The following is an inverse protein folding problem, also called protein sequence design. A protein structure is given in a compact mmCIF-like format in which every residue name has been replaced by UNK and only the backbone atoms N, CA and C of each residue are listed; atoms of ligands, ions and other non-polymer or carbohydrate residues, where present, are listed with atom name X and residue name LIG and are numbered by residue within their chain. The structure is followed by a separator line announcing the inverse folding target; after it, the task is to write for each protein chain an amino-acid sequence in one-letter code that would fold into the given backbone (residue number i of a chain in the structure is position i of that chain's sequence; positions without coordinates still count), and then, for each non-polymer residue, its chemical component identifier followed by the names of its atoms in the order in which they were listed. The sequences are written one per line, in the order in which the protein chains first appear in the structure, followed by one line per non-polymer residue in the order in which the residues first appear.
data_IF_512302265802
#
_entry.id   IF_512302265802
#
_cell.length_a   1.000
_cell.length_b   1.000
_cell.length_c   1.000
_cell.angle_alpha   90.00
_cell.angle_beta   90.00
_cell.angle_gamma   90.00
#
_symmetry.space_group_name_H-M   'P 1'
#
loop_
_entity.id
_entity.type
_entity.pdbx_description
1 polymer ?
#
# COMPACT_ATOMS: atom_id res chain seq x y z
N UNK A 1 -3.34 -9.49 2.50
CA UNK A 1 -4.27 -8.99 3.05
C UNK A 1 -5.57 -10.12 3.73
N UNK A 2 -5.27 -9.97 5.00
CA UNK A 2 -6.23 -11.12 5.84
C UNK A 2 -4.86 -11.46 7.47
N UNK A 3 -4.70 -10.60 8.11
CA UNK A 3 -3.90 -10.51 9.18
C UNK A 3 -4.57 -9.65 10.23
N UNK A 4 -5.01 -9.78 11.15
CA UNK A 4 -5.65 -9.06 12.76
C UNK A 4 -7.30 -8.25 12.47
N UNK A 5 -8.28 -9.26 12.63
CA UNK A 5 -9.58 -8.82 13.52
C UNK A 5 -8.81 -10.04 14.57
N UNK A 6 -8.48 -9.43 15.72
CA UNK A 6 -8.36 -9.67 17.22
C UNK A 6 -8.88 -8.53 18.20
N UNK A 7 -9.96 -9.11 18.29
CA UNK A 7 -11.31 -8.69 19.52
C UNK A 7 -10.21 -7.58 20.56
N UNK A 8 -10.57 -6.84 21.11
CA UNK A 8 -10.28 -5.64 22.17
C UNK A 8 -11.07 -6.07 23.27
N UNK A 9 -11.26 -7.26 23.78
CA UNK A 9 -11.85 -7.68 25.11
C UNK A 9 -11.08 -6.30 26.24
N UNK A 10 -11.48 -5.18 26.68
CA UNK A 10 -11.00 -4.97 27.78
C UNK A 10 -11.72 -5.05 28.81
N UNK A 11 -10.53 -5.50 29.70
CA UNK A 11 -11.39 -5.95 31.40
C UNK A 11 -11.32 -4.91 32.49
N UNK A 12 -11.47 -3.96 32.38
CA UNK A 12 -11.33 -2.81 32.77
C UNK A 12 -13.39 -2.35 33.56
N UNK A 13 -14.15 -3.24 33.12
CA UNK A 13 -15.36 -2.66 33.15
C UNK A 13 -16.02 -3.97 34.56
N UNK A 14 -15.61 -4.41 34.87
CA UNK A 14 -15.68 -5.32 35.89
C UNK A 14 -15.11 -5.39 37.72
N UNK A 15 -16.62 -4.89 38.66
CA UNK A 15 -16.39 -5.08 39.95
C UNK A 15 -15.78 -3.75 40.90
N UNK A 16 -16.24 -2.94 40.90
CA UNK A 16 -17.10 -2.96 42.14
C UNK A 16 -16.08 -2.52 43.60
N UNK A 17 -16.37 -1.07 43.79
CA UNK A 17 -16.39 -0.57 45.25
C UNK A 17 -16.10 0.57 45.46
N UNK A 18 -17.15 1.74 45.62
CA UNK A 18 -17.05 2.68 47.47
C UNK A 18 -18.19 3.30 46.70
N UNK A 19 -20.03 3.35 48.11
CA UNK A 19 -20.16 4.00 47.98
C UNK A 19 -20.06 5.12 48.89
N UNK A 20 -21.47 5.98 49.08
CA UNK A 20 -22.00 7.07 50.04
C UNK A 20 -20.97 8.37 50.27
N UNK A 21 -21.60 9.27 49.49
CA UNK A 21 -21.65 10.67 50.26
C UNK A 21 -20.96 11.90 49.56
N UNK A 22 -21.20 12.44 48.25
CA UNK A 22 -21.78 13.94 47.81
C UNK A 22 -21.32 14.65 48.99
N UNK A 23 -20.72 16.05 48.56
CA UNK A 23 -21.18 17.23 48.45
C UNK A 23 -20.11 17.96 48.00
N UNK A 24 -20.06 18.86 47.08
CA UNK A 24 -19.88 20.24 46.76
C UNK A 24 -19.34 21.11 47.52
N UNK A 25 -18.16 21.90 47.90
CA UNK A 25 -17.79 22.62 46.76
C UNK A 25 -16.37 22.73 46.54
N UNK A 26 -15.68 23.60 46.24
CA UNK A 26 -15.42 24.72 45.10
C UNK A 26 -14.20 25.59 45.84
N UNK A 27 -13.46 25.94 45.27
CA UNK A 27 -12.23 26.97 45.22
C UNK A 27 -10.92 26.44 46.26
N UNK A 28 -9.96 26.84 45.58
CA UNK A 28 -8.73 27.67 45.84
C UNK A 28 -7.53 27.24 44.48
N UNK A 29 -7.31 28.27 43.68
CA UNK A 29 -5.85 28.39 43.73
C UNK A 29 -5.45 27.21 42.48
N UNK A 30 -5.61 27.84 40.96
CA UNK A 30 -4.87 27.83 40.27
C UNK A 30 -3.24 27.92 40.56
N UNK A 31 -2.20 27.03 40.58
CA UNK A 31 -0.61 27.18 40.40
C UNK A 31 -0.45 25.46 40.15
N UNK A 32 -0.13 25.43 38.93
CA UNK A 32 0.76 24.27 38.39
C UNK A 32 0.89 23.68 37.28
N UNK A 33 1.29 24.40 36.32
CA UNK A 33 1.59 23.60 34.50
C UNK A 33 0.85 21.99 34.22
N UNK A 34 0.33 22.17 33.92
CA UNK A 34 -0.01 20.87 33.34
C UNK A 34 1.55 20.83 32.22
N UNK A 35 2.27 20.01 33.40
CA UNK A 35 3.19 18.72 32.72
C UNK A 35 2.29 17.68 31.83
N UNK A 36 1.95 18.48 30.98
CA UNK A 36 1.73 17.50 29.80
C UNK A 36 3.36 16.54 29.55
N UNK A 37 2.92 15.13 29.94
CA UNK A 37 4.29 14.35 29.62
C UNK A 37 5.17 15.04 28.20
N UNK A 38 6.13 15.33 28.50
CA UNK A 38 7.20 15.69 27.57
C UNK A 38 7.11 14.42 26.40
N UNK A 39 6.31 14.50 25.27
CA UNK A 39 6.87 13.45 24.61
C UNK A 39 8.12 13.45 23.68
N UNK A 40 9.02 12.38 24.21
CA UNK A 40 10.04 12.36 23.59
C UNK A 40 9.92 11.88 22.32
N UNK A 41 9.70 12.60 21.60
CA UNK A 41 9.88 12.42 20.16
C UNK A 41 10.92 12.13 19.25
N UNK A 42 10.89 10.40 19.45
CA UNK A 42 12.46 9.92 19.00
C UNK A 42 12.15 9.92 17.19
N UNK A 43 12.86 11.17 16.63
CA UNK A 43 12.86 11.39 15.13
C UNK A 43 13.72 10.32 14.61
N UNK A 44 13.71 9.17 15.30
CA UNK A 44 14.79 7.94 14.94
C UNK A 44 13.95 6.85 14.30
N UNK A 45 12.90 7.02 14.04
CA UNK A 45 11.85 5.83 13.07
C UNK A 45 11.49 6.05 12.07
N UNK A 46 11.55 7.45 11.51
CA UNK A 46 11.54 8.48 9.92
C UNK A 46 12.24 7.39 9.21
N UNK A 47 13.37 6.74 9.26
CA UNK A 47 14.50 6.31 8.27
C UNK A 47 14.06 4.60 7.95
N UNK A 48 12.67 4.40 8.44
CA UNK A 48 12.52 2.50 8.72
C UNK A 48 11.53 2.77 7.35
N UNK A 49 11.92 1.53 6.66
CA UNK A 49 10.81 0.98 5.49
C UNK A 49 9.79 0.75 5.70
N UNK A 50 9.14 0.29 7.13
CA UNK A 50 7.97 0.18 7.50
C UNK A 50 7.20 0.94 7.24
N UNK A 51 7.76 2.18 7.88
CA UNK A 51 6.44 3.78 7.93
C UNK A 51 6.77 3.91 6.73
N UNK A 52 7.38 4.26 5.71
CA UNK A 52 7.43 4.73 3.94
C UNK A 52 6.41 3.91 3.47
N UNK A 53 7.20 2.24 3.95
CA UNK A 53 5.57 1.93 2.82
C UNK A 53 4.38 2.12 3.82
N UNK A 54 4.04 2.09 5.12
CA UNK A 54 2.50 2.83 5.58
C UNK A 54 2.50 3.64 5.32
N UNK A 55 3.07 4.54 4.43
CA UNK A 55 2.62 5.94 3.78
C UNK A 55 2.21 6.18 2.57
N UNK A 56 3.03 4.94 1.67
CA UNK A 56 2.54 4.59 0.57
C UNK A 56 1.55 4.15 0.29
N UNK A 57 1.12 3.02 1.08
CA UNK A 57 -0.13 2.07 1.17
C UNK A 57 -1.20 2.67 2.27
N UNK A 58 -1.72 3.45 1.83
CA UNK A 58 -2.60 4.84 2.45
C UNK A 58 -4.01 3.48 2.79
N UNK A 59 -5.07 3.47 3.73
CA UNK A 59 -5.97 2.58 4.21
C UNK A 59 -6.87 2.97 3.42
N UNK A 60 -7.18 4.29 3.07
CA UNK A 60 -8.08 4.93 2.37
C UNK A 60 -8.01 4.72 0.74
N UNK A 61 -6.69 4.29 0.24
CA UNK A 61 -6.70 3.83 -1.62
C UNK A 61 -6.38 2.10 -1.59
N UNK A 62 -7.08 1.36 -0.12
CA UNK A 62 -7.36 -0.19 -0.67
C UNK A 62 -8.00 -0.78 -1.53
N UNK A 63 -8.83 -0.06 -1.88
CA UNK A 63 -10.09 -0.65 -3.40
C UNK A 63 -9.05 0.18 -4.35
N UNK A 64 -8.53 0.62 -4.13
CA UNK A 64 -7.82 1.36 -5.75
C UNK A 64 -6.75 0.01 -6.12
N UNK A 65 -6.01 -0.21 -5.34
CA UNK A 65 -5.01 -1.38 -5.01
C UNK A 65 -5.70 -2.88 -5.45
N UNK A 66 -6.77 -3.10 -5.06
CA UNK A 66 -7.75 -4.32 -5.43
C UNK A 66 -7.73 -4.31 -6.42
N UNK A 67 -7.87 -3.00 -7.30
CA UNK A 67 -8.43 -2.22 -8.68
C UNK A 67 -7.25 -2.82 -9.53
N UNK A 68 -6.24 -2.48 -8.85
CA UNK A 68 -4.98 -2.35 -9.78
C UNK A 68 -4.84 -4.06 -9.91
N UNK A 69 -4.63 -4.64 -9.15
CA UNK A 69 -4.48 -5.91 -8.59
C UNK A 69 -5.36 -7.02 -10.00
N UNK A 70 -6.61 -6.62 -9.95
CA UNK A 70 -7.45 -7.18 -10.54
C UNK A 70 -7.44 -6.83 -12.56
N UNK A 71 -7.20 -5.89 -12.79
CA UNK A 71 -6.53 -5.38 -13.95
C UNK A 71 -5.38 -6.29 -14.59
N UNK A 72 -4.53 -6.30 -13.62
CA UNK A 72 -3.23 -7.39 -14.43
C UNK A 72 -3.95 -8.75 -14.10
N UNK A 73 -4.40 -9.00 -12.97
CA UNK A 73 -4.82 -10.59 -13.07
C UNK A 73 -5.94 -11.32 -14.23
N UNK A 74 -6.99 -9.72 -14.77
CA UNK A 74 -6.85 -10.30 -16.23
C UNK A 74 -6.57 -10.40 -17.39
N UNK A 75 -5.57 -9.67 -17.46
CA UNK A 75 -4.64 -9.69 -18.74
C UNK A 75 -3.89 -10.22 -18.76
N UNK A 76 -3.16 -10.77 -17.27
CA UNK A 76 -1.88 -12.35 -17.24
C UNK A 76 -2.55 -13.11 -17.30
N UNK A 77 -3.85 -13.89 -16.90
CA UNK A 77 -4.71 -15.26 -17.37
C UNK A 77 -4.54 -15.51 -18.75
N UNK A 78 -5.02 -14.22 -19.32
CA UNK A 78 -5.23 -14.64 -20.82
C UNK A 78 -3.78 -15.23 -21.46
N UNK A 79 -2.74 -14.61 -20.88
CA UNK A 79 -1.23 -15.17 -21.84
C UNK A 79 -0.25 -15.77 -20.84
N UNK A 80 -1.01 -16.25 -19.62
CA UNK A 80 0.01 -17.12 -18.56
C UNK A 80 -1.46 -17.80 -17.46
N UNK A 81 -1.76 -18.96 -18.00
CA UNK A 81 -3.23 -19.65 -17.08
C UNK A 81 -2.93 -20.08 -16.16
N UNK A 82 -1.12 -20.74 -15.67
CA UNK A 82 -0.58 -22.30 -14.59
C UNK A 82 0.13 -21.57 -14.16
N UNK A 83 0.81 -20.44 -14.34
CA UNK A 83 2.01 -19.91 -13.61
C UNK A 83 1.53 -18.71 -12.60
N UNK A 84 2.16 -18.26 -11.19
CA UNK A 84 2.20 -17.19 -10.79
C UNK A 84 3.05 -16.28 -11.15
N UNK A 85 3.31 -14.47 -11.17
CA UNK A 85 4.02 -13.64 -11.44
C UNK A 85 5.65 -14.66 -11.06
N UNK A 86 5.49 -14.55 -9.80
CA UNK A 86 6.50 -15.05 -8.86
C UNK A 86 7.41 -16.19 -9.70
N UNK A 87 7.13 -17.13 -10.05
CA UNK A 87 7.30 -18.40 -10.73
C UNK A 87 7.80 -18.16 -12.14
N UNK A 88 7.89 -17.01 -12.84
CA UNK A 88 8.04 -16.74 -13.99
C UNK A 88 9.83 -16.44 -14.35
N UNK A 89 10.46 -16.97 -15.36
CA UNK A 89 11.98 -16.73 -15.84
C UNK A 89 11.68 -14.80 -16.28
N UNK A 90 13.05 -14.39 -16.10
CA UNK A 90 13.32 -13.01 -16.29
C UNK A 90 12.97 -12.53 -17.76
N UNK A 91 13.50 -13.68 -18.71
CA UNK A 91 12.46 -13.56 -20.30
C UNK A 91 11.24 -13.57 -19.86
N UNK A 92 10.50 -13.90 -19.46
CA UNK A 92 8.86 -13.70 -19.57
C UNK A 92 8.77 -12.84 -18.22
N UNK A 93 8.91 -12.49 -17.28
CA UNK A 93 8.66 -11.15 -17.18
C UNK A 93 9.29 -10.08 -17.81
N UNK A 94 10.34 -9.57 -18.67
CA UNK A 94 10.69 -9.03 -19.90
C UNK A 94 9.19 -8.98 -20.81
N UNK A 95 9.15 -10.20 -21.65
CA UNK A 95 8.02 -10.16 -22.31
C UNK A 95 6.69 -9.76 -22.10
N UNK A 96 6.50 -9.67 -20.54
CA UNK A 96 5.23 -9.41 -20.42
C UNK A 96 5.40 -7.93 -19.76
N UNK A 97 6.53 -7.58 -19.45
CA UNK A 97 6.44 -6.31 -19.51
C UNK A 97 6.49 -5.34 -20.76
N UNK A 98 7.11 -5.64 -21.86
CA UNK A 98 6.94 -5.74 -23.01
C UNK A 98 5.79 -5.14 -23.18
N UNK A 99 4.79 -6.55 -23.19
CA UNK A 99 3.19 -6.78 -23.96
C UNK A 99 2.58 -5.30 -22.64
N UNK A 100 2.62 -5.06 -21.46
CA UNK A 100 1.87 -4.22 -21.28
C UNK A 100 2.18 -2.64 -21.11
N UNK A 101 3.00 -2.32 -22.25
CA UNK A 101 3.61 -1.18 -22.75
C UNK A 101 3.40 -1.24 -24.24
N UNK A 102 3.10 -2.09 -24.69
CA UNK A 102 2.23 -2.25 -26.17
C UNK A 102 0.76 -1.96 -26.01
N UNK A 103 0.15 -2.39 -24.55
CA UNK A 103 -1.12 -2.21 -24.35
C UNK A 103 -1.49 -0.86 -23.74
N UNK A 104 -0.25 -0.04 -23.31
CA UNK A 104 -0.52 1.46 -23.11
C UNK A 104 -0.49 2.54 -24.59
N UNK A 105 0.27 1.84 -25.72
CA UNK A 105 0.22 2.76 -27.20
C UNK A 105 -1.62 2.28 -27.42
N UNK A 106 -2.46 2.28 -26.72
CA UNK A 106 -3.83 2.05 -27.13
C UNK A 106 -4.30 3.21 -27.65
N UNK A 107 -5.17 3.69 -28.46
CA UNK A 107 -6.34 4.70 -28.27
C UNK A 107 -7.40 4.81 -27.65
N UNK A 108 -7.88 3.81 -27.05
CA UNK A 108 -9.24 3.91 -25.97
C UNK A 108 -8.53 4.11 -24.54
N UNK A 109 -8.84 5.36 -24.31
CA UNK A 109 -8.61 5.98 -22.61
C UNK A 109 -9.00 4.50 -21.77
N UNK A 110 -9.94 4.23 -21.66
CA UNK A 110 -10.21 2.96 -20.80
C UNK A 110 -9.37 2.06 -20.32
N UNK A 111 -8.86 1.42 -21.74
CA UNK A 111 -8.05 0.25 -21.92
C UNK A 111 -6.25 1.16 -21.84
N UNK A 112 -6.33 2.35 -21.79
CA UNK A 112 -4.18 2.54 -21.29
C UNK A 112 -4.95 2.53 -19.61
N UNK A 113 -6.07 3.08 -19.16
CA UNK A 113 -6.08 3.14 -17.87
C UNK A 113 -6.09 1.62 -16.98
N UNK A 114 -6.58 0.97 -17.45
CA UNK A 114 -6.66 -0.40 -17.02
C UNK A 114 -5.07 -1.08 -16.94
N UNK A 115 -4.53 -0.68 -18.33
CA UNK A 115 -2.96 -1.18 -18.41
C UNK A 115 -2.00 -0.29 -17.83
N UNK A 116 -2.35 1.05 -17.32
CA UNK A 116 -1.18 1.49 -16.41
C UNK A 116 -1.54 1.18 -14.48
N UNK A 117 -2.87 0.55 -14.77
CA UNK A 117 -3.05 0.36 -13.54
C UNK A 117 -2.90 -1.20 -13.34
N UNK A 118 -2.34 -1.55 -13.88
CA UNK A 118 -1.51 -3.02 -13.96
C UNK A 118 -0.14 -3.17 -13.73
N UNK A 119 0.21 -2.41 -14.73
CA UNK A 119 1.81 -1.83 -14.41
C UNK A 119 1.87 -0.94 -13.51
N UNK A 120 1.22 -0.46 -12.67
CA UNK A 120 1.16 -0.15 -11.02
C UNK A 120 1.39 -1.27 -9.83
N UNK A 121 0.47 -2.18 -10.23
CA UNK A 121 0.56 -3.19 -9.72
C UNK A 121 1.52 -4.16 -9.16
N UNK A 122 2.64 -3.88 -10.17
CA UNK A 122 3.48 -4.94 -11.02
C UNK A 122 4.39 -4.14 -10.14
N UNK A 123 4.72 -2.94 -10.27
CA UNK A 123 5.38 -1.68 -9.47
C UNK A 123 5.21 -1.51 -7.80
N UNK A 124 4.26 -1.87 -7.48
CA UNK A 124 4.03 -2.22 -5.99
C UNK A 124 4.24 -3.63 -5.30
N UNK A 125 4.80 -4.25 -6.19
CA UNK A 125 6.07 -5.53 -5.74
C UNK A 125 4.67 -6.45 -6.04
N UNK A 126 3.41 -6.92 -6.78
CA UNK A 126 2.75 -7.91 -6.44
C UNK A 126 2.59 -8.58 -5.31
N UNK A 127 1.90 -7.85 -4.75
CA UNK A 127 1.58 -8.45 -3.15
C UNK A 127 1.02 -8.75 -2.55
N UNK A 128 0.11 -9.54 -4.18
CA UNK A 128 -1.25 -10.64 -4.21
C UNK A 128 -0.77 -11.46 -4.02
N UNK A 129 1.01 -12.33 -4.09
CA UNK A 129 1.36 -12.80 -4.18
C UNK A 129 2.60 -13.31 -3.34
N UNK A 130 2.95 -12.87 -2.58
CA UNK A 130 3.63 -12.28 -1.38
C UNK A 130 3.17 -12.74 0.01
N UNK A 131 3.98 -13.38 0.93
CA UNK A 131 3.37 -13.79 1.89
C UNK A 131 3.82 -12.98 2.91
N UNK A 132 5.08 -12.09 2.88
CA UNK A 132 5.56 -11.26 4.11
C UNK A 132 5.96 -10.32 2.87
N UNK A 133 6.28 -9.13 4.33
CA UNK A 133 6.22 -7.23 3.84
C UNK A 133 7.87 -7.31 2.95
N UNK A 134 8.55 -8.18 3.87
CA UNK A 134 10.41 -8.46 2.75
C UNK A 134 10.28 -8.85 1.40
N UNK A 135 9.37 -9.75 1.46
CA UNK A 135 9.13 -10.09 -0.38
C UNK A 135 9.08 -9.50 -0.96
N UNK A 136 7.61 -8.61 -0.55
CA UNK A 136 7.06 -7.66 -1.41
C UNK A 136 8.24 -6.53 -2.01
N UNK A 137 9.10 -6.22 -0.50
CA UNK A 137 9.95 -5.42 -1.11
C UNK A 137 11.25 -5.69 -2.14
N UNK A 138 11.29 -7.40 -2.08
CA UNK A 138 12.07 -7.74 -2.79
C UNK A 138 11.62 -7.84 -4.08
N UNK A 139 10.03 -7.79 -4.39
CA UNK A 139 9.95 -7.86 -5.44
C UNK A 139 9.41 -6.51 -6.03
N UNK A 140 9.31 -6.16 -5.51
CA UNK A 140 9.16 -4.26 -5.77
C UNK A 140 10.50 -3.51 -6.85
N UNK A 141 11.84 -4.23 -5.46
CA UNK A 141 12.58 -3.35 -6.30
C UNK A 141 13.18 -4.33 -7.27
N UNK A 142 12.70 -5.14 -7.70
CA UNK A 142 13.21 -6.31 -8.82
C UNK A 142 12.45 -5.70 -9.76
N UNK A 143 10.96 -5.53 -9.66
CA UNK A 143 9.70 -5.12 -11.08
C UNK A 143 10.08 -3.68 -11.16
N UNK A 144 10.26 -2.51 -10.40
CA UNK A 144 10.74 -1.04 -10.80
C UNK A 144 12.06 -1.59 -11.52
N UNK A 145 13.00 -2.26 -11.24
CA UNK A 145 13.98 -2.41 -12.19
C UNK A 145 13.74 -2.53 -13.93
N UNK A 146 12.96 -3.84 -13.78
CA UNK A 146 12.65 -4.67 -14.82
C UNK A 146 11.72 -3.50 -15.61
N UNK A 147 11.07 -2.75 -15.11
CA UNK A 147 9.77 -2.05 -15.76
C UNK A 147 11.04 -0.90 -16.28
N UNK A 148 11.95 -0.31 -15.48
CA UNK A 148 12.53 0.89 -16.10
C UNK A 148 13.75 0.21 -16.96
N UNK A 149 14.30 -1.03 -17.44
CA UNK A 149 15.26 -1.58 -18.67
C UNK A 149 13.90 -1.85 -20.05
N UNK A 150 12.97 -1.97 -19.47
CA UNK A 150 11.94 -2.03 -20.76
C UNK A 150 11.27 -0.54 -20.96
N UNK A 151 11.43 0.35 -20.53
CA UNK A 151 11.51 2.10 -20.95
C UNK A 151 9.83 2.33 -20.16
N UNK A 152 9.18 1.43 -19.11
CA UNK A 152 7.95 2.16 -18.63
C UNK A 152 8.01 3.51 -18.29
N UNK A 153 9.23 4.03 -17.58
CA UNK A 153 9.25 5.62 -17.33
C UNK A 153 8.79 6.32 -18.44
N UNK A 154 9.21 6.17 -19.71
CA UNK A 154 9.30 6.85 -20.54
C UNK A 154 7.75 7.36 -21.05
N UNK A 155 6.92 5.79 -21.76
CA UNK A 155 5.83 5.77 -22.08
C UNK A 155 4.59 6.10 -20.96
N UNK A 156 4.88 6.34 -19.92
CA UNK A 156 3.90 6.37 -18.91
C UNK A 156 4.17 8.51 -18.67
N UNK A 157 5.12 8.89 -19.22
CA UNK A 157 5.34 10.26 -19.13
C UNK A 157 4.63 10.91 -20.64
N UNK A 158 5.12 9.80 -21.35
CA UNK A 158 3.87 10.28 -22.86
C UNK A 158 2.67 10.03 -22.99
N UNK A 159 2.69 9.15 -21.69
CA UNK A 159 1.06 9.07 -21.46
C UNK A 159 0.31 10.36 -20.46
N UNK A 160 0.56 10.77 -19.91
CA UNK A 160 0.29 11.62 -19.07
C UNK A 160 0.52 12.85 -19.91
N UNK A 161 1.24 13.05 -20.30
CA UNK A 161 1.43 14.64 -21.65
C UNK A 161 0.30 14.39 -22.82
N UNK A 162 -0.63 13.18 -22.85
CA UNK A 162 -1.37 12.73 -23.82
C UNK A 162 -2.81 13.13 -23.09
N UNK A 163 -2.68 13.01 -21.58
CA UNK A 163 -4.16 13.30 -20.83
C UNK A 163 -3.78 14.12 -20.36
N UNK A 164 -3.52 15.15 -20.63
CA UNK A 164 -3.06 16.51 -20.17
C UNK A 164 -4.00 17.25 -21.32
N UNK A 165 -3.40 17.19 -22.39
CA UNK A 165 -4.43 17.68 -23.42
C UNK A 165 -5.56 17.30 -23.73
#
# INVERSE_FOLDING_TARGET
LDLQQSEMNCECCRDSCFPENALTEFSFCFQGYSESPDLEFEYADTDKWAAELSELYSYTEGPEFLLNRKCFEEDFRIHVRDKRWTELDKNQHRTHAMRLLDGLEVTAREKRLRVARAILYVAQGTFGECSSEAEVQAWMRYNIFLLLEVGTFNALVELLNMEIE
#
